data_IF_488845731435
#
_entry.id   IF_488845731435
#
_cell.length_a   1.000
_cell.length_b   1.000
_cell.length_c   1.000
_cell.angle_alpha   90.00
_cell.angle_beta   90.00
_cell.angle_gamma   90.00
#
_symmetry.space_group_name_H-M   'P 1'
#
loop_
_entity.id
_entity.type
_entity.pdbx_description
1 polymer ?
#
# COMPACT_ATOMS: atom_id res chain seq x y z
N UNK A 1 20.88 -8.17 -7.63
CA UNK A 1 21.03 -7.57 -6.61
C UNK A 1 21.93 -6.78 -6.09
N UNK A 2 22.14 -5.53 -5.61
CA UNK A 2 22.94 -4.67 -4.70
C UNK A 2 23.18 -4.94 -3.42
N UNK A 3 24.52 -5.66 -3.09
CA UNK A 3 24.86 -5.55 -1.76
C UNK A 3 25.05 -4.50 -0.69
N UNK A 4 24.01 -4.39 -0.07
CA UNK A 4 24.05 -3.18 0.89
C UNK A 4 24.07 -3.51 2.47
N UNK A 5 24.84 -3.16 3.57
CA UNK A 5 25.39 -3.85 4.68
C UNK A 5 23.95 -2.75 5.44
N UNK A 6 23.53 -3.49 6.46
CA UNK A 6 22.54 -3.53 7.76
C UNK A 6 23.10 -3.62 8.75
N UNK A 7 22.65 -2.59 9.55
CA UNK A 7 23.57 -3.08 11.19
C UNK A 7 21.99 -4.21 11.37
N UNK A 8 22.60 -4.62 12.48
CA UNK A 8 21.38 -5.52 13.08
C UNK A 8 21.76 -5.89 14.64
N UNK A 9 20.91 -5.57 15.68
CA UNK A 9 20.85 -5.77 17.12
C UNK A 9 21.57 -7.70 17.14
N UNK A 10 22.33 -7.77 18.17
CA UNK A 10 23.06 -9.33 18.34
C UNK A 10 21.22 -10.22 18.73
N UNK A 11 20.53 -9.94 18.84
CA UNK A 11 19.28 -10.66 19.05
C UNK A 11 18.53 -11.13 17.83
N UNK A 12 18.47 -9.78 17.00
CA UNK A 12 17.79 -9.54 15.92
C UNK A 12 19.06 -11.04 14.75
N UNK A 13 19.92 -10.68 14.95
CA UNK A 13 21.08 -11.51 14.30
C UNK A 13 21.09 -13.11 14.56
N UNK A 14 21.01 -13.18 15.95
CA UNK A 14 20.21 -14.70 16.51
C UNK A 14 18.99 -15.05 16.27
N UNK A 15 17.99 -14.43 16.36
CA UNK A 15 16.74 -15.40 15.56
C UNK A 15 16.56 -14.95 13.99
N UNK A 16 17.55 -14.28 13.13
CA UNK A 16 17.41 -14.49 12.10
C UNK A 16 18.27 -15.78 11.17
N UNK A 17 19.28 -16.15 12.97
CA UNK A 17 19.92 -17.47 12.47
C UNK A 17 18.88 -18.47 12.69
N UNK A 18 18.21 -18.65 13.46
CA UNK A 18 17.53 -19.38 14.15
C UNK A 18 16.38 -19.88 12.66
N UNK A 19 16.07 -18.45 12.58
CA UNK A 19 14.94 -18.91 11.16
C UNK A 19 15.33 -19.35 9.80
N UNK A 20 16.23 -18.72 9.79
CA UNK A 20 17.30 -19.44 8.79
C UNK A 20 17.27 -20.59 8.80
N UNK A 21 17.59 -21.67 9.86
CA UNK A 21 17.90 -22.69 9.81
C UNK A 21 16.41 -23.65 9.96
N UNK A 22 15.94 -23.21 10.37
CA UNK A 22 14.16 -23.76 10.89
C UNK A 22 13.57 -23.81 9.52
N UNK A 23 13.43 -22.25 8.31
CA UNK A 23 12.59 -22.52 7.31
C UNK A 23 14.01 -23.05 5.95
N UNK A 24 15.09 -22.99 6.67
CA UNK A 24 15.89 -23.99 5.30
C UNK A 24 15.93 -22.71 4.22
N UNK A 25 16.15 -21.37 4.54
CA UNK A 25 16.45 -19.97 3.79
C UNK A 25 17.43 -19.57 3.96
N UNK A 26 18.14 -18.85 3.09
CA UNK A 26 19.35 -18.30 3.54
C UNK A 26 18.96 -16.99 4.16
N UNK A 27 19.98 -16.31 5.24
CA UNK A 27 19.59 -14.63 6.24
C UNK A 27 19.16 -13.50 5.08
N UNK A 28 19.99 -13.43 3.88
CA UNK A 28 19.77 -12.47 2.71
C UNK A 28 17.79 -12.69 2.17
N UNK A 29 17.84 -14.17 2.05
CA UNK A 29 16.25 -13.99 1.84
C UNK A 29 15.27 -13.85 2.31
N UNK A 30 15.51 -14.08 3.91
CA UNK A 30 14.41 -13.93 4.57
C UNK A 30 14.42 -12.40 5.09
N UNK A 31 15.77 -12.10 4.83
CA UNK A 31 15.34 -10.44 5.30
C UNK A 31 14.73 -9.25 3.53
N UNK A 32 14.81 -10.18 2.97
CA UNK A 32 14.49 -9.62 1.41
C UNK A 32 13.01 -9.88 1.65
N UNK A 33 12.71 -10.73 1.63
CA UNK A 33 10.95 -11.66 1.89
C UNK A 33 10.32 -10.74 2.89
N UNK A 34 11.35 -9.88 4.21
CA UNK A 34 10.59 -9.23 5.09
C UNK A 34 9.96 -7.69 4.73
N UNK A 35 11.44 -7.29 3.83
CA UNK A 35 11.31 -5.83 3.46
C UNK A 35 10.54 -5.94 1.91
N UNK A 36 10.14 -7.21 0.90
CA UNK A 36 9.31 -7.01 -0.15
C UNK A 36 7.66 -6.89 0.94
N UNK A 37 8.12 -7.65 1.70
CA UNK A 37 6.40 -7.79 2.05
C UNK A 37 5.85 -6.58 3.46
N UNK A 38 7.18 -5.63 3.56
CA UNK A 38 7.13 -4.82 4.44
C UNK A 38 6.58 -3.53 3.38
N UNK A 39 7.42 -3.55 1.89
CA UNK A 39 7.09 -2.55 0.87
C UNK A 39 5.53 -2.86 0.47
N UNK A 40 5.24 -3.75 0.21
CA UNK A 40 3.68 -3.91 -0.54
C UNK A 40 2.52 -3.71 1.01
N UNK A 41 3.24 -4.03 1.91
CA UNK A 41 1.90 -3.70 3.04
C UNK A 41 1.82 -1.75 2.88
N UNK A 42 3.04 -1.06 2.85
CA UNK A 42 3.14 0.25 3.11
C UNK A 42 2.79 0.98 1.81
N UNK A 43 3.41 0.75 0.60
CA UNK A 43 3.76 1.60 -0.49
C UNK A 43 2.74 0.92 -1.41
N UNK A 44 2.25 -0.29 -2.10
CA UNK A 44 1.53 -0.98 -3.12
C UNK A 44 -0.54 -0.14 -2.55
N UNK A 45 -0.31 -0.04 -1.51
CA UNK A 45 -1.64 0.50 -0.83
C UNK A 45 -2.35 2.13 -1.58
N UNK A 46 -0.95 2.72 -1.74
CA UNK A 46 -1.04 4.24 -2.67
C UNK A 46 -1.06 4.67 -4.02
N UNK A 47 -0.03 3.34 -4.60
CA UNK A 47 0.14 3.16 -5.95
C UNK A 47 -1.59 2.47 -6.54
N UNK A 48 -1.78 1.62 -5.76
CA UNK A 48 -2.78 1.16 -5.96
C UNK A 48 -4.30 1.93 -5.83
N UNK A 49 -4.52 2.35 -4.88
CA UNK A 49 -5.30 3.55 -4.90
C UNK A 49 -5.09 4.81 -5.37
N UNK A 50 -4.44 5.53 -5.85
CA UNK A 50 -4.47 6.64 -6.60
C UNK A 50 -4.57 6.39 -8.47
N UNK A 51 -4.27 4.98 -8.88
CA UNK A 51 -4.58 4.53 -9.75
C UNK A 51 -5.67 3.91 -9.61
N UNK A 52 -6.26 3.18 -8.94
CA UNK A 52 -7.96 2.95 -8.38
C UNK A 52 -8.89 4.19 -8.63
N UNK A 53 -8.31 5.24 -7.71
CA UNK A 53 -9.00 6.66 -8.29
C UNK A 53 -8.91 7.06 -9.40
N UNK A 54 -7.75 7.64 -10.00
CA UNK A 54 -7.86 8.09 -11.27
C UNK A 54 -8.67 6.55 -12.56
N UNK A 55 -8.75 5.87 -12.17
CA UNK A 55 -9.27 4.49 -13.24
C UNK A 55 -10.77 4.67 -12.82
N UNK A 56 -11.20 5.08 -11.47
CA UNK A 56 -12.68 5.49 -11.49
C UNK A 56 -13.24 6.98 -12.00
N UNK A 57 -12.64 7.84 -11.83
CA UNK A 57 -13.04 9.28 -12.15
C UNK A 57 -13.51 9.15 -13.63
N UNK A 58 -14.53 9.54 -13.84
CA UNK A 58 -15.44 9.42 -14.84
C UNK A 58 -16.45 7.96 -14.90
N UNK A 59 -16.26 7.08 -14.33
CA UNK A 59 -16.55 5.75 -14.34
C UNK A 59 -18.27 5.89 -14.85
N UNK A 60 -18.75 6.76 -13.98
CA UNK A 60 -20.29 7.85 -13.97
C UNK A 60 -20.57 8.62 -14.71
N UNK A 61 -19.57 9.26 -15.72
CA UNK A 61 -20.05 10.04 -16.54
C UNK A 61 -20.92 10.03 -17.48
N UNK A 62 -20.72 9.00 -17.99
CA UNK A 62 -22.08 8.90 -19.29
C UNK A 62 -23.32 7.99 -18.99
N UNK A 63 -23.73 7.86 -17.41
CA UNK A 63 -24.79 6.81 -16.46
C UNK A 63 -25.71 8.02 -16.83
N UNK A 64 -26.88 7.26 -18.02
CA UNK A 64 -28.02 8.11 -17.87
C UNK A 64 -29.12 7.83 -17.21
N UNK A 65 -29.19 6.63 -16.08
CA UNK A 65 -29.96 5.70 -15.80
C UNK A 65 -29.91 6.29 -14.48
N UNK A 66 -28.97 7.35 -14.00
CA UNK A 66 -28.35 7.89 -12.48
C UNK A 66 -28.63 9.41 -12.17
N UNK A 67 -30.64 9.59 -11.84
CA UNK A 67 -31.01 10.40 -12.45
C UNK A 67 -30.49 11.95 -11.15
N UNK A 68 -29.83 11.71 -10.42
CA UNK A 68 -29.77 12.73 -9.54
C UNK A 68 -28.31 12.76 -9.17
N UNK A 69 -27.00 12.06 -9.61
CA UNK A 69 -25.83 12.29 -9.26
C UNK A 69 -25.16 13.53 -9.04
N UNK A 70 -25.71 14.72 -9.94
CA UNK A 70 -25.34 15.94 -10.03
C UNK A 70 -25.61 16.99 -8.90
N UNK A 71 -27.12 16.57 -8.57
CA UNK A 71 -27.37 17.18 -7.26
C UNK A 71 -26.66 16.48 -5.51
N UNK A 72 -26.31 15.23 -5.52
CA UNK A 72 -25.72 14.46 -4.36
C UNK A 72 -24.33 14.99 -4.49
N UNK A 73 -23.85 15.46 -5.40
CA UNK A 73 -22.06 16.10 -5.64
C UNK A 73 -22.20 17.49 -5.22
N UNK A 74 -23.36 18.31 -5.84
CA UNK A 74 -23.31 19.73 -5.10
C UNK A 74 -23.54 20.25 -3.71
N UNK A 75 -24.24 18.70 -2.91
CA UNK A 75 -24.48 18.51 -1.81
C UNK A 75 -23.02 18.29 -0.90
N UNK A 76 -22.88 17.63 -1.32
CA UNK A 76 -21.10 17.11 -0.92
C UNK A 76 -20.60 18.18 -0.97
N UNK A 77 -20.42 18.98 -1.91
CA UNK A 77 -19.33 19.94 -2.28
C UNK A 77 -19.60 21.25 -1.42
N UNK A 78 -20.49 21.08 -0.94
CA UNK A 78 -21.61 22.53 -0.33
C UNK A 78 -20.74 21.74 1.23
N UNK A 79 -21.37 20.69 1.92
CA UNK A 79 -20.68 20.49 3.30
C UNK A 79 -19.39 20.49 3.72
N UNK A 80 -18.52 20.10 2.69
CA UNK A 80 -17.13 20.19 2.60
C UNK A 80 -16.45 21.54 2.71
N UNK A 81 -17.27 23.00 2.22
CA UNK A 81 -16.93 24.20 2.38
C UNK A 81 -17.04 24.52 3.98
N UNK A 82 -18.26 24.35 4.32
CA UNK A 82 -18.36 24.49 5.73
C UNK A 82 -18.07 23.83 7.16
N UNK A 83 -17.02 23.11 6.58
CA UNK A 83 -16.01 22.29 7.72
C UNK A 83 -14.88 23.24 7.59
N UNK A 84 -14.25 23.89 6.86
CA UNK A 84 -13.09 24.75 7.10
C UNK A 84 -13.27 26.28 7.51
#
# INVERSE_FOLDING_TARGET
MIRTQIYLTKQERKYLNLLSQKIGKSQSALIREAIDQFIKAHLKARDDHQAAMEAAKGLWADRKDLSNLTKIRKELDNRLKDTE
#
